data_IF_947176361752
#
_entry.id   IF_947176361752
#
_cell.length_a   1.000
_cell.length_b   1.000
_cell.length_c   1.000
_cell.angle_alpha   90.00
_cell.angle_beta   90.00
_cell.angle_gamma   90.00
#
_symmetry.space_group_name_H-M   'P 1'
#
loop_
_entity.id
_entity.type
_entity.pdbx_description
1 polymer ?
#
# COMPACT_ATOMS: atom_id res chain seq x y z
N UNK A 1 7.96 -3.10 -21.81
CA UNK A 1 8.43 -4.70 -21.82
C UNK A 1 9.80 -5.11 -21.38
N UNK A 2 10.10 -5.61 -19.96
CA UNK A 2 11.65 -6.38 -19.61
C UNK A 2 11.46 -7.78 -19.62
N UNK A 3 12.24 -8.13 -20.12
CA UNK A 3 12.79 -9.31 -19.93
C UNK A 3 12.56 -9.81 -18.56
N UNK A 4 11.53 -11.23 -17.87
CA UNK A 4 11.70 -11.87 -16.95
C UNK A 4 11.68 -13.00 -17.42
N UNK A 5 12.63 -13.75 -16.45
CA UNK A 5 12.94 -14.90 -15.89
C UNK A 5 12.32 -15.97 -15.25
N UNK A 6 11.14 -16.74 -15.75
CA UNK A 6 10.17 -17.74 -15.08
C UNK A 6 10.47 -19.05 -14.29
N UNK A 7 10.91 -19.58 -12.47
CA UNK A 7 11.31 -20.57 -12.68
C UNK A 7 9.87 -21.22 -11.53
N UNK A 8 9.83 -22.64 -12.19
CA UNK A 8 8.51 -23.05 -11.09
C UNK A 8 9.81 -24.02 -10.23
N UNK A 9 9.08 -23.55 -8.78
CA UNK A 9 10.34 -23.65 -7.81
C UNK A 9 9.74 -25.09 -6.70
N UNK A 10 8.29 -25.17 -7.46
CA UNK A 10 7.48 -26.50 -6.93
C UNK A 10 6.54 -25.72 -6.00
N UNK A 11 5.51 -26.82 -5.46
CA UNK A 11 5.12 -26.91 -4.10
C UNK A 11 5.58 -25.86 -2.68
N UNK A 12 4.66 -25.14 -2.14
CA UNK A 12 5.17 -23.99 -1.17
C UNK A 12 3.97 -24.48 -0.21
N UNK A 13 4.01 -25.07 0.90
CA UNK A 13 3.08 -25.33 2.22
C UNK A 13 3.13 -24.06 3.35
N UNK A 14 2.16 -23.81 3.79
CA UNK A 14 1.78 -22.88 5.30
C UNK A 14 3.40 -23.54 6.25
N UNK A 15 4.01 -22.62 6.62
CA UNK A 15 5.38 -22.57 7.49
C UNK A 15 6.41 -23.07 7.14
N UNK A 16 6.67 -23.04 5.32
CA UNK A 16 8.31 -22.99 4.76
C UNK A 16 8.43 -22.46 4.53
N UNK A 17 9.94 -21.95 5.19
CA UNK A 17 10.59 -20.55 4.97
C UNK A 17 11.70 -20.81 3.56
N UNK A 18 10.86 -19.68 2.64
CA UNK A 18 11.97 -18.97 1.59
C UNK A 18 12.60 -17.84 1.62
N UNK A 19 14.23 -18.63 1.24
CA UNK A 19 15.03 -17.57 1.33
C UNK A 19 15.66 -17.62 -0.01
N UNK A 20 15.86 -16.48 -0.74
CA UNK A 20 16.47 -15.98 -1.96
C UNK A 20 17.18 -15.25 -1.49
N UNK A 21 18.94 -15.59 -2.18
CA UNK A 21 19.88 -14.90 -2.33
C UNK A 21 19.84 -14.58 -3.92
N UNK A 22 20.81 -13.55 -4.52
CA UNK A 22 21.03 -13.24 -5.90
C UNK A 22 22.46 -12.69 -5.70
N UNK A 23 22.94 -13.37 -6.61
CA UNK A 23 24.35 -12.06 -7.01
C UNK A 23 24.22 -11.62 -8.28
N UNK A 24 24.97 -10.50 -8.67
CA UNK A 24 24.50 -9.56 -10.57
C UNK A 24 26.16 -9.16 -10.52
N UNK A 25 26.00 -9.74 -11.93
CA UNK A 25 27.26 -9.33 -12.65
C UNK A 25 26.87 -8.51 -13.71
N UNK A 26 27.93 -8.10 -14.71
CA UNK A 26 27.36 -7.54 -15.89
C UNK A 26 26.85 -5.68 -15.79
N UNK A 27 26.37 -5.37 -14.66
CA UNK A 27 26.05 -3.84 -13.86
C UNK A 27 24.48 -4.52 -14.15
N UNK A 28 24.02 -5.39 -14.18
CA UNK A 28 22.51 -6.06 -13.63
C UNK A 28 21.78 -5.62 -12.30
N UNK A 29 21.16 -4.33 -12.52
CA UNK A 29 20.24 -4.49 -10.42
C UNK A 29 19.19 -5.02 -11.18
N UNK A 30 19.04 -6.34 -9.99
CA UNK A 30 17.61 -7.28 -10.53
C UNK A 30 16.71 -6.80 -9.26
N UNK A 31 15.74 -7.31 -9.77
CA UNK A 31 14.20 -7.26 -9.17
C UNK A 31 13.92 -9.25 -8.80
N UNK A 32 13.62 -9.48 -7.72
CA UNK A 32 12.71 -10.85 -7.77
C UNK A 32 11.77 -10.87 -6.75
N UNK A 33 10.73 -11.55 -7.41
CA UNK A 33 9.41 -11.84 -7.07
C UNK A 33 8.84 -13.42 -7.21
N UNK A 34 8.00 -13.58 -5.88
CA UNK A 34 7.52 -14.61 -5.73
C UNK A 34 6.25 -14.66 -6.24
N UNK A 35 5.42 -15.63 -6.75
CA UNK A 35 4.06 -15.62 -7.03
C UNK A 35 3.60 -17.07 -6.72
N UNK A 36 2.28 -17.55 -6.09
CA UNK A 36 1.64 -18.51 -6.08
C UNK A 36 1.07 -18.81 -7.79
N UNK A 37 0.34 -20.10 -7.53
CA UNK A 37 0.12 -21.01 -9.12
C UNK A 37 -1.21 -19.79 -9.27
N UNK A 38 -1.69 -18.79 -8.95
CA UNK A 38 -3.06 -17.90 -9.40
C UNK A 38 -1.91 -16.46 -9.92
N UNK A 39 -0.50 -16.43 -9.98
CA UNK A 39 0.06 -15.79 -10.02
C UNK A 39 -0.10 -14.56 -9.24
N UNK A 40 -0.73 -14.54 -8.08
CA UNK A 40 -0.45 -13.30 -7.11
C UNK A 40 0.88 -13.65 -6.14
N UNK A 41 1.03 -12.50 -6.23
CA UNK A 41 2.60 -11.52 -5.23
C UNK A 41 2.40 -12.80 -4.18
N UNK A 42 3.43 -13.58 -3.62
CA UNK A 42 3.96 -13.64 -2.44
C UNK A 42 4.84 -12.53 -1.46
N UNK A 43 5.79 -12.41 -2.56
CA UNK A 43 6.56 -11.32 -1.92
C UNK A 43 7.59 -10.84 -3.06
N UNK A 44 7.70 -9.46 -3.35
CA UNK A 44 8.76 -8.97 -4.23
C UNK A 44 10.15 -8.18 -3.21
N UNK A 45 10.96 -8.62 -3.73
CA UNK A 45 12.07 -7.71 -3.62
C UNK A 45 12.94 -7.04 -5.02
N UNK A 46 13.04 -5.27 -4.52
CA UNK A 46 14.12 -5.46 -6.00
C UNK A 46 15.55 -4.51 -5.23
N UNK A 47 15.98 -5.21 -4.18
CA UNK A 47 17.37 -4.66 -3.46
C UNK A 47 17.41 -3.47 -2.78
N UNK A 48 15.90 -3.03 -2.60
CA UNK A 48 15.84 -1.60 -1.64
C UNK A 48 15.61 -1.80 -0.31
N UNK A 49 15.44 -2.76 0.32
CA UNK A 49 14.22 -3.15 1.36
C UNK A 49 15.17 -3.80 2.46
N UNK A 50 15.81 -4.40 2.48
CA UNK A 50 16.57 -5.69 2.86
C UNK A 50 18.24 -5.22 2.95
N UNK A 51 18.95 -4.85 2.03
CA UNK A 51 20.73 -5.00 2.41
C UNK A 51 21.44 -3.89 1.79
N UNK A 52 21.61 -2.65 2.48
CA UNK A 52 22.73 -1.09 1.98
C UNK A 52 23.65 -1.88 1.54
N UNK A 53 23.61 -1.09 0.06
CA UNK A 53 24.49 -1.43 -0.82
C UNK A 53 24.69 -2.37 -2.07
N UNK A 54 23.44 -3.40 -1.58
CA UNK A 54 24.10 -4.59 -2.62
C UNK A 54 22.58 -3.80 -3.85
N UNK A 55 22.84 -4.64 -5.19
CA UNK A 55 22.19 -4.55 -6.43
C UNK A 55 21.20 -5.57 -6.70
N UNK A 56 21.57 -6.45 -5.50
CA UNK A 56 21.02 -8.03 -5.99
C UNK A 56 19.70 -8.56 -4.91
N UNK A 57 18.58 -8.90 -5.45
CA UNK A 57 17.15 -9.12 -4.62
C UNK A 57 17.85 -10.03 -3.23
N UNK A 58 17.06 -9.50 -2.09
CA UNK A 58 17.29 -10.46 -1.10
C UNK A 58 15.87 -10.70 -0.63
N UNK A 59 15.22 -12.15 -0.41
CA UNK A 59 13.80 -12.19 0.20
C UNK A 59 14.41 -13.27 1.54
N UNK A 60 13.42 -13.25 2.40
CA UNK A 60 13.41 -13.89 3.36
C UNK A 60 11.97 -13.94 4.20
N UNK A 61 11.18 -15.10 3.84
CA UNK A 61 10.12 -15.19 4.10
C UNK A 61 9.29 -16.72 5.05
N UNK A 62 8.94 -16.63 5.63
CA UNK A 62 7.78 -17.87 6.01
C UNK A 62 6.61 -17.49 5.25
N UNK A 63 6.02 -18.67 4.33
CA UNK A 63 5.03 -18.87 3.77
C UNK A 63 3.68 -19.21 4.75
N UNK A 64 2.48 -18.19 4.58
CA UNK A 64 1.56 -17.90 5.15
C UNK A 64 0.05 -18.65 4.24
N UNK A 65 0.84 -19.03 3.30
CA UNK A 65 -0.22 -19.92 2.69
C UNK A 65 0.08 -21.06 1.33
N UNK A 66 -0.29 -22.11 1.46
CA UNK A 66 -0.42 -23.07 0.52
C UNK A 66 -0.55 -23.42 -1.18
N UNK A 67 0.50 -23.03 -1.85
CA UNK A 67 0.27 -23.34 -2.78
C UNK A 67 0.78 -24.67 -3.80
N UNK A 68 0.29 -25.36 -4.59
CA UNK A 68 0.56 -26.29 -5.49
C UNK A 68 1.98 -26.09 -5.96
N UNK A 69 1.92 -25.01 -6.61
CA UNK A 69 2.90 -24.05 -7.72
C UNK A 69 3.03 -22.93 -6.94
N UNK A 70 4.52 -22.56 -6.76
CA UNK A 70 4.82 -21.40 -6.27
C UNK A 70 5.87 -20.84 -7.65
N UNK A 71 6.20 -20.05 -8.02
CA UNK A 71 7.14 -19.68 -9.39
C UNK A 71 8.18 -18.03 -8.60
N UNK A 72 9.03 -18.09 -9.28
CA UNK A 72 10.28 -17.26 -8.71
C UNK A 72 10.37 -16.30 -10.13
N UNK A 73 9.58 -15.58 -10.29
CA UNK A 73 10.50 -14.28 -11.30
C UNK A 73 11.31 -13.45 -11.14
N UNK A 74 12.58 -13.32 -12.11
CA UNK A 74 13.50 -12.27 -12.00
C UNK A 74 13.63 -11.71 -13.21
N UNK A 75 13.80 -10.76 -13.09
CA UNK A 75 13.81 -9.24 -14.16
C UNK A 75 14.94 -8.39 -13.72
N UNK A 76 15.53 -7.49 -14.78
CA UNK A 76 15.88 -5.95 -13.99
C UNK A 76 14.94 -5.13 -13.31
N UNK A 77 15.56 -4.40 -12.75
CA UNK A 77 15.03 -3.59 -11.90
C UNK A 77 14.13 -2.75 -12.66
N UNK A 78 12.56 -3.01 -12.27
CA UNK A 78 12.01 -1.63 -12.45
C UNK A 78 12.36 -0.78 -12.91
N UNK A 79 12.72 0.28 -12.47
CA UNK A 79 13.52 1.57 -12.18
C UNK A 79 14.43 1.83 -13.21
N UNK A 80 15.85 0.72 -13.16
CA UNK A 80 16.50 1.32 -13.95
C UNK A 80 16.95 -0.43 -15.18
N UNK A 81 16.74 0.18 -16.70
CA UNK A 81 16.98 -1.05 -17.43
C UNK A 81 18.08 -1.39 -17.80
N UNK A 82 18.72 -2.32 -16.75
CA UNK A 82 20.13 -2.44 -16.72
C UNK A 82 20.24 -4.23 -17.77
N UNK A 83 21.71 -4.58 -17.63
CA UNK A 83 21.07 -6.22 -18.38
C UNK A 83 22.48 -6.51 -17.48
N UNK A 84 23.01 -7.63 -17.43
CA UNK A 84 23.83 -8.57 -17.25
C UNK A 84 23.32 -10.42 -16.68
N UNK A 85 23.88 -10.84 -16.17
CA UNK A 85 24.12 -12.19 -15.96
C UNK A 85 23.61 -12.01 -14.39
N UNK A 86 22.57 -13.03 -13.30
CA UNK A 86 22.65 -13.36 -12.26
C UNK A 86 22.92 -14.89 -11.91
N UNK A 87 22.84 -14.89 -10.55
CA UNK A 87 22.47 -16.48 -9.79
C UNK A 87 21.53 -15.94 -8.80
N UNK A 88 21.14 -17.05 -8.66
CA UNK A 88 19.87 -17.36 -7.68
C UNK A 88 20.30 -18.50 -6.64
N UNK A 89 20.60 -18.43 -5.49
CA UNK A 89 20.73 -19.41 -4.63
C UNK A 89 19.27 -19.45 -3.93
N UNK A 90 18.53 -20.59 -4.08
CA UNK A 90 17.17 -20.69 -3.50
C UNK A 90 16.77 -21.88 -2.58
N UNK A 91 16.61 -21.72 -1.32
CA UNK A 91 16.21 -22.60 -0.14
C UNK A 91 14.71 -22.62 0.23
N UNK A 92 14.45 -23.90 0.37
CA UNK A 92 13.01 -23.96 1.07
C UNK A 92 13.05 -24.66 2.00
N UNK A 93 13.42 -24.36 3.20
CA UNK A 93 13.05 -25.31 4.30
C UNK A 93 11.66 -25.41 4.95
N UNK A 94 11.28 -26.71 4.39
CA UNK A 94 10.36 -27.36 4.88
C UNK A 94 9.51 -27.75 6.24
N UNK A 95 8.54 -27.03 6.42
CA UNK A 95 7.74 -27.19 8.16
C UNK A 95 8.76 -26.19 8.93
N UNK A 96 9.47 -24.95 8.63
CA UNK A 96 9.61 -23.96 9.63
C UNK A 96 8.49 -23.83 10.47
N UNK A 97 8.98 -22.58 11.82
CA UNK A 97 8.06 -22.37 12.86
C UNK A 97 7.16 -21.25 11.77
N UNK A 98 6.15 -21.18 12.62
CA UNK A 98 4.63 -20.82 11.41
C UNK A 98 4.56 -19.26 12.65
N UNK A 99 4.68 -18.27 11.76
CA UNK A 99 4.60 -17.34 12.02
C UNK A 99 3.29 -17.16 12.41
N UNK A 100 3.05 -16.93 13.90
CA UNK A 100 1.48 -16.38 13.85
C UNK A 100 1.34 -14.90 13.33
N UNK A 101 0.11 -14.72 13.06
CA UNK A 101 -0.79 -13.33 12.27
C UNK A 101 -0.57 -12.42 13.21
N UNK A 102 0.27 -11.56 13.08
CA UNK A 102 0.79 -10.21 14.22
C UNK A 102 -0.62 -8.77 13.92
N UNK A 103 -2.10 -8.89 14.71
CA UNK A 103 -2.93 -7.56 14.69
C UNK A 103 -2.06 -6.81 14.56
N UNK A 104 -2.92 -5.68 13.96
CA UNK A 104 -2.18 -4.36 14.26
C UNK A 104 -2.79 -3.30 14.86
N UNK A 105 -2.30 -2.06 15.31
CA UNK A 105 -2.81 -0.87 15.17
C UNK A 105 -2.40 0.27 14.65
N UNK A 106 -3.58 1.29 13.82
CA UNK A 106 -3.27 2.08 13.22
C UNK A 106 -3.80 3.31 13.66
N UNK A 107 -2.87 4.27 13.91
CA UNK A 107 -3.54 5.64 14.59
C UNK A 107 -3.50 6.47 13.44
N UNK A 108 -4.97 6.97 13.44
CA UNK A 108 -4.89 8.38 12.02
C UNK A 108 -4.46 9.96 13.33
N UNK A 109 -3.17 10.36 13.43
CA UNK A 109 -2.92 11.51 13.87
C UNK A 109 -3.09 12.59 13.15
N UNK A 110 -4.18 13.67 13.72
CA UNK A 110 -4.09 14.90 13.29
C UNK A 110 -3.97 16.07 14.38
N UNK A 111 -3.12 15.58 14.99
CA UNK A 111 -2.45 16.27 16.18
C UNK A 111 -1.11 17.41 16.20
N UNK A 112 -0.91 16.68 14.59
CA UNK A 112 0.43 17.50 14.11
C UNK A 112 1.82 16.66 15.08
N UNK A 113 2.74 16.93 14.68
CA UNK A 113 4.09 16.38 15.02
C UNK A 113 5.38 16.90 14.98
N UNK A 114 6.59 16.76 15.57
CA UNK A 114 7.69 17.78 15.62
C UNK A 114 8.77 16.86 15.16
N UNK A 115 10.00 17.37 14.26
CA UNK A 115 10.83 15.95 13.91
C UNK A 115 10.55 14.95 13.32
N UNK A 116 9.21 14.93 12.93
CA UNK A 116 8.74 13.66 12.13
C UNK A 116 9.70 13.10 10.98
N UNK A 117 9.94 11.71 11.30
CA UNK A 117 10.80 11.39 9.82
C UNK A 117 9.65 10.17 8.88
N UNK A 118 9.35 10.62 8.16
CA UNK A 118 9.09 9.20 7.19
C UNK A 118 9.34 9.35 5.82
N UNK A 119 9.57 8.00 5.01
CA UNK A 119 10.27 7.81 3.98
C UNK A 119 11.55 7.70 3.92
N UNK A 120 12.54 8.12 4.95
CA UNK A 120 14.19 8.46 4.86
C UNK A 120 14.00 9.92 4.37
N UNK A 121 13.16 10.39 4.71
CA UNK A 121 13.03 12.37 4.30
C UNK A 121 13.67 12.76 5.85
N UNK A 122 14.11 14.09 5.68
CA UNK A 122 14.22 14.85 6.78
C UNK A 122 13.47 15.07 7.60
N UNK A 123 14.06 15.45 8.75
CA UNK A 123 13.11 16.13 9.84
C UNK A 123 11.30 17.20 9.27
N UNK A 124 10.01 17.28 9.76
CA UNK A 124 8.72 17.39 9.42
C UNK A 124 8.28 17.75 10.33
N UNK A 125 8.14 19.27 10.25
CA UNK A 125 7.33 19.82 11.69
C UNK A 125 6.18 19.76 10.95
N UNK A 126 4.95 18.97 11.19
CA UNK A 126 3.45 19.25 11.04
C UNK A 126 2.72 20.00 11.53
N UNK A 127 1.95 20.72 11.51
CA UNK A 127 0.97 21.40 12.29
C UNK A 127 -0.21 20.44 12.80
N UNK A 128 -1.51 21.27 13.24
CA UNK A 128 -2.50 20.10 13.27
C UNK A 128 -3.83 19.96 12.11
N UNK A 129 -4.08 19.30 11.99
CA UNK A 129 -4.72 19.01 10.63
C UNK A 129 -5.76 20.31 10.58
N UNK A 130 -6.16 20.94 9.59
CA UNK A 130 -6.91 21.86 9.65
C UNK A 130 -7.63 21.50 8.15
N UNK A 131 -9.18 21.27 7.67
CA UNK A 131 -10.06 21.28 6.72
C UNK A 131 -9.63 22.47 5.66
N UNK A 132 -9.33 24.06 6.43
CA UNK A 132 -9.00 24.89 5.75
C UNK A 132 -7.88 24.69 5.18
N UNK A 133 -7.16 24.19 5.60
CA UNK A 133 -5.30 24.49 4.59
C UNK A 133 -5.87 23.94 2.91
N UNK A 134 -6.82 22.78 3.06
CA UNK A 134 -7.23 22.31 2.07
C UNK A 134 -7.48 23.64 0.55
N UNK A 135 -8.92 24.07 1.28
CA UNK A 135 -10.00 25.15 0.80
C UNK A 135 -10.79 25.90 1.77
N UNK A 136 -10.18 26.90 1.60
CA UNK A 136 -10.99 27.90 2.51
C UNK A 136 -12.80 27.39 3.01
N UNK A 137 -13.37 26.83 1.84
CA UNK A 137 -14.35 27.08 1.81
C UNK A 137 -14.68 25.64 2.63
N UNK A 138 -13.66 24.58 3.45
CA UNK A 138 -14.34 23.84 4.57
C UNK A 138 -13.58 24.26 6.06
N UNK A 139 -13.54 25.52 5.60
CA UNK A 139 -13.51 26.17 7.16
C UNK A 139 -14.66 26.10 8.28
N UNK A 140 -14.12 26.00 9.15
CA UNK A 140 -15.15 25.26 10.76
C UNK A 140 -15.98 23.49 10.23
N UNK A 141 -14.90 23.04 9.10
CA UNK A 141 -15.73 21.37 8.94
C UNK A 141 -14.61 20.61 9.46
N UNK A 142 -13.06 20.75 9.77
CA UNK A 142 -12.27 20.04 9.96
C UNK A 142 -12.66 18.53 10.73
N UNK A 143 -13.43 19.29 12.06
CA UNK A 143 -14.35 17.90 12.85
C UNK A 143 -14.77 16.80 11.94
N UNK A 144 -15.91 17.11 11.41
CA UNK A 144 -16.62 16.84 10.73
C UNK A 144 -16.11 15.77 9.12
N UNK A 145 -14.96 16.37 8.89
CA UNK A 145 -14.05 15.59 7.64
C UNK A 145 -13.49 14.51 8.19
N UNK A 146 -12.60 14.42 9.86
CA UNK A 146 -12.39 13.63 10.15
C UNK A 146 -12.88 12.67 11.04
N UNK A 147 -14.17 12.56 11.45
CA UNK A 147 -15.32 11.69 11.84
C UNK A 147 -15.55 10.51 10.24
N UNK A 148 -15.77 11.26 9.36
CA UNK A 148 -16.32 10.62 8.18
C UNK A 148 -14.93 9.94 7.88
N UNK A 149 -13.57 10.08 7.86
CA UNK A 149 -12.34 9.90 7.17
C UNK A 149 -11.92 8.37 8.11
N UNK A 150 -12.03 9.21 9.20
CA UNK A 150 -11.84 7.84 10.37
C UNK A 150 -13.11 6.45 9.89
N UNK A 151 -14.03 6.79 9.81
CA UNK A 151 -15.49 5.38 9.84
C UNK A 151 -14.88 5.27 8.31
N UNK A 152 -14.31 5.90 6.93
CA UNK A 152 -14.01 5.17 5.82
C UNK A 152 -12.69 4.07 6.08
N UNK A 153 -11.76 4.75 6.69
CA UNK A 153 -10.67 3.68 7.19
C UNK A 153 -10.91 2.53 7.86
N UNK A 154 -11.72 2.66 8.72
CA UNK A 154 -12.55 1.53 9.55
C UNK A 154 -13.24 0.51 8.89
N UNK A 155 -14.13 1.16 7.65
CA UNK A 155 -14.55 0.15 6.45
C UNK A 155 -13.94 -0.28 6.04
N UNK A 156 -12.61 0.22 5.56
CA UNK A 156 -11.32 -0.59 4.32
C UNK A 156 -11.17 -1.52 4.86
N UNK A 157 -10.74 -2.14 6.24
CA UNK A 157 -10.13 -2.78 7.17
C UNK A 157 -11.28 -3.64 7.94
N UNK A 158 -12.21 -3.13 7.66
CA UNK A 158 -13.24 -4.63 8.50
C UNK A 158 -12.72 -5.93 7.81
N UNK A 159 -13.45 -6.71 8.82
CA UNK A 159 -12.72 -8.09 8.75
C UNK A 159 -11.57 -8.34 8.81
N UNK A 160 -10.78 -7.50 9.01
CA UNK A 160 -9.15 -7.63 9.56
C UNK A 160 -8.84 -7.53 10.77
N UNK A 161 -7.61 -8.19 11.00
CA UNK A 161 -7.65 -7.63 12.59
C UNK A 161 -6.45 -6.46 12.46
N UNK A 162 -6.74 -5.18 12.26
CA UNK A 162 -6.79 -3.97 11.99
C UNK A 162 -7.19 -3.18 12.78
N UNK A 163 -6.53 -2.17 13.71
CA UNK A 163 -7.59 -1.16 14.57
C UNK A 163 -7.47 -0.20 14.78
N UNK A 164 -8.24 0.45 13.89
CA UNK A 164 -7.96 2.30 13.29
C UNK A 164 -8.86 3.14 14.67
N UNK A 165 -7.84 3.65 15.10
CA UNK A 165 -7.83 4.94 16.05
C UNK A 165 -7.68 6.05 15.67
N UNK A 166 -8.16 6.87 16.11
CA UNK A 166 -8.49 8.39 15.75
C UNK A 166 -7.13 9.24 16.93
N UNK A 167 -6.26 10.14 17.11
CA UNK A 167 -5.55 10.82 18.11
C UNK A 167 -7.06 11.62 19.13
N UNK A 168 -6.43 10.76 20.25
CA UNK A 168 -7.59 11.39 21.11
C UNK A 168 -8.51 10.29 21.23
N UNK A 169 -8.96 9.01 20.66
CA UNK A 169 -9.54 8.57 20.79
C UNK A 169 -9.51 7.53 22.56
N UNK A 170 -10.35 7.47 22.83
CA UNK A 170 -10.44 6.51 24.23
C UNK A 170 -10.13 5.53 23.99
N UNK A 171 -9.05 4.93 24.69
CA UNK A 171 -8.82 3.45 25.19
C UNK A 171 -7.90 2.96 23.85
N UNK A 172 -6.89 3.74 23.46
CA UNK A 172 -5.97 3.29 22.36
C UNK A 172 -5.15 2.12 23.09
N UNK A 173 -4.60 1.18 22.82
CA UNK A 173 -3.67 0.01 23.46
C UNK A 173 -2.49 0.48 23.67
N UNK A 174 -1.86 0.27 24.65
CA UNK A 174 -0.86 0.80 25.25
C UNK A 174 0.33 -0.46 24.15
N UNK A 175 1.53 0.03 23.25
CA UNK A 175 2.28 -0.29 22.87
C UNK A 175 2.59 0.05 21.58
N UNK A 176 3.42 -0.49 20.68
CA UNK A 176 3.67 -0.30 18.98
C UNK A 176 2.74 0.05 18.87
N UNK A 177 3.19 1.16 17.86
CA UNK A 177 1.32 1.53 16.87
C UNK A 177 1.95 1.88 15.59
N UNK A 178 1.20 1.63 14.45
CA UNK A 178 1.46 1.93 13.31
C UNK A 178 0.85 3.57 13.05
N UNK A 179 1.60 4.81 12.70
CA UNK A 179 0.59 5.89 12.89
C UNK A 179 0.69 6.70 11.26
N UNK A 180 -0.22 7.00 10.71
CA UNK A 180 -0.46 7.75 9.65
C UNK A 180 -0.95 9.25 10.19
N UNK A 181 0.17 10.23 9.98
CA UNK A 181 0.26 11.85 10.08
C UNK A 181 -0.96 12.68 8.71
N UNK A 182 -1.20 13.21 9.35
CA UNK A 182 -1.93 14.32 8.26
C UNK A 182 -1.50 15.70 8.32
N UNK A 183 -1.02 16.44 6.96
CA UNK A 183 -0.29 18.04 7.08
C UNK A 183 0.44 17.91 5.83
N UNK A 184 1.13 19.16 6.32
CA UNK A 184 1.50 19.56 4.82
C UNK A 184 1.15 19.64 3.73
N UNK A 185 2.31 19.87 2.54
CA UNK A 185 2.10 19.95 1.07
C UNK A 185 3.65 19.82 0.71
N UNK A 186 2.80 19.14 -0.24
CA UNK A 186 4.12 18.29 -1.68
C UNK A 186 3.31 18.43 -2.84
N UNK A 187 4.27 18.83 -3.60
CA UNK A 187 3.76 19.13 -5.17
C UNK A 187 4.03 17.94 -6.13
N UNK A 188 4.52 16.79 -5.53
CA UNK A 188 4.07 15.34 -6.47
C UNK A 188 3.46 13.87 -5.75
N UNK A 189 3.40 14.09 -4.51
CA UNK A 189 2.60 13.49 -3.67
C UNK A 189 1.68 13.58 -2.82
N UNK A 190 0.72 12.87 -3.22
CA UNK A 190 -0.82 12.67 -1.88
C UNK A 190 -0.16 12.19 -0.38
N UNK A 191 0.96 11.01 -0.29
CA UNK A 191 1.00 10.41 0.31
C UNK A 191 2.51 9.85 0.40
N UNK A 192 3.04 9.27 1.90
CA UNK A 192 4.35 8.86 1.90
C UNK A 192 4.28 7.80 2.99
N UNK A 193 3.90 6.62 3.11
CA UNK A 193 4.92 5.60 3.94
C UNK A 193 6.08 5.79 4.34
N UNK A 194 6.44 5.08 5.09
CA UNK A 194 8.27 4.55 5.44
C UNK A 194 8.60 3.57 4.49
N UNK A 195 8.15 2.39 4.35
CA UNK A 195 8.02 1.14 3.66
C UNK A 195 7.42 0.31 3.31
N UNK A 196 7.64 -0.59 2.22
CA UNK A 196 6.32 -1.71 2.20
C UNK A 196 6.66 -2.64 3.63
N UNK A 197 6.20 -3.05 4.25
CA UNK A 197 6.51 -3.66 5.40
C UNK A 197 6.01 -5.02 4.93
N UNK A 198 6.70 -5.78 4.52
CA UNK A 198 6.40 -7.82 3.94
C UNK A 198 6.49 -8.12 4.87
N UNK A 199 4.95 -8.84 5.33
CA UNK A 199 4.92 -9.75 6.70
C UNK A 199 4.18 -9.04 7.92
N UNK A 200 4.00 -7.26 7.81
CA UNK A 200 3.64 -6.80 9.19
C UNK A 200 5.30 -7.11 10.23
N UNK A 201 5.90 -6.67 10.07
CA UNK A 201 7.64 -7.30 10.64
C UNK A 201 7.88 -6.46 11.88
N UNK A 202 7.24 -4.71 11.31
CA UNK A 202 7.59 -3.41 12.19
C UNK A 202 6.24 -2.89 12.87
N UNK A 203 5.95 -2.98 13.85
CA UNK A 203 4.81 -2.48 14.35
C UNK A 203 4.89 -1.24 14.42
N UNK A 204 5.64 -0.13 14.64
CA UNK A 204 6.09 1.05 14.55
C UNK A 204 6.17 1.73 13.99
N UNK A 205 5.48 1.85 12.32
CA UNK A 205 5.83 2.62 11.34
C UNK A 205 5.11 4.09 11.39
N UNK A 206 5.79 5.21 10.18
CA UNK A 206 5.15 6.05 10.14
C UNK A 206 4.68 6.47 8.26
N UNK A 207 3.50 7.08 8.19
CA UNK A 207 2.81 7.47 7.02
C UNK A 207 2.60 8.98 7.28
N UNK A 208 2.60 9.53 5.80
CA UNK A 208 1.78 11.08 5.99
C UNK A 208 0.88 11.23 4.67
N UNK A 209 -0.19 11.52 4.95
CA UNK A 209 -1.01 12.10 4.18
C UNK A 209 -0.96 13.84 3.68
N UNK A 210 -0.30 13.83 2.81
CA UNK A 210 -0.22 15.65 2.41
C UNK A 210 -1.07 16.58 2.32
N UNK A 211 -2.38 16.68 3.16
CA UNK A 211 -3.43 17.37 2.90
C UNK A 211 -3.35 18.37 2.15
N UNK A 212 -2.71 19.34 2.09
CA UNK A 212 -2.80 21.03 1.68
C UNK A 212 -2.89 20.64 0.16
N UNK A 213 -1.75 19.46 -0.69
CA UNK A 213 -2.11 19.00 -2.15
C UNK A 213 -3.15 19.01 -2.68
N UNK A 214 -4.55 18.59 -1.39
CA UNK A 214 -5.58 17.93 -2.20
C UNK A 214 -6.21 19.55 -2.83
N UNK A 215 -6.01 20.72 -2.34
CA UNK A 215 -5.92 21.76 -3.10
C UNK A 215 -6.26 21.86 -4.60
N UNK A 216 -5.55 20.29 -5.15
CA UNK A 216 -5.67 20.22 -6.84
C UNK A 216 -7.05 19.40 -6.97
N UNK A 217 -8.08 18.98 -6.18
CA UNK A 217 -9.06 18.25 -6.35
C UNK A 217 -10.01 19.10 -6.57
N UNK A 218 -10.61 20.39 -6.42
CA UNK A 218 -11.21 21.75 -6.15
C UNK A 218 -11.60 22.07 -6.69
N UNK A 219 -10.98 21.84 -8.31
CA UNK A 219 -12.27 21.81 -9.72
C UNK A 219 -13.30 21.18 -9.71
N UNK A 220 -13.37 20.05 -9.19
CA UNK A 220 -14.31 18.84 -9.13
C UNK A 220 -15.13 19.60 -7.42
N UNK A 221 -15.21 20.60 -6.98
CA UNK A 221 -16.05 21.26 -6.10
C UNK A 221 -16.34 19.62 -4.96
N UNK A 222 -15.67 19.00 -4.19
CA UNK A 222 -16.27 18.06 -3.49
C UNK A 222 -16.75 18.02 -2.57
N UNK A 223 -17.98 17.68 -1.88
CA UNK A 223 -17.82 17.76 -0.43
C UNK A 223 -17.57 17.73 0.27
N UNK A 224 -17.67 17.99 1.86
CA UNK A 224 -16.34 17.70 2.88
C UNK A 224 -16.68 15.71 3.01
N UNK A 225 -17.63 15.40 2.89
CA UNK A 225 -17.78 14.20 2.62
C UNK A 225 -17.13 13.27 1.38
N UNK A 226 -17.42 13.97 0.36
CA UNK A 226 -16.36 13.45 -1.01
C UNK A 226 -14.58 13.61 -0.56
N UNK A 227 -14.32 14.75 -0.05
CA UNK A 227 -13.04 14.69 0.21
C UNK A 227 -12.59 14.22 1.26
N UNK A 228 -13.12 13.90 2.23
CA UNK A 228 -12.92 12.66 3.46
C UNK A 228 -12.88 11.26 3.16
N UNK A 229 -13.55 10.97 1.77
CA UNK A 229 -13.62 9.84 1.21
C UNK A 229 -12.27 9.72 0.10
N UNK A 230 -11.98 10.77 -0.36
CA UNK A 230 -10.26 11.16 -1.05
C UNK A 230 -9.28 10.70 0.15
N UNK A 231 -9.01 11.33 1.09
CA UNK A 231 -7.77 10.95 2.10
C UNK A 231 -8.14 9.71 3.00
N UNK A 232 -9.28 9.29 2.54
CA UNK A 232 -9.70 8.23 3.46
C UNK A 232 -8.69 7.01 2.66
N UNK A 233 -9.22 6.93 1.19
CA UNK A 233 -8.47 6.26 0.40
C UNK A 233 -6.60 6.19 0.16
N UNK A 234 -6.11 7.77 0.61
CA UNK A 234 -4.80 7.61 0.54
C UNK A 234 -3.99 7.26 1.92
N UNK A 235 -4.76 7.39 2.97
CA UNK A 235 -4.41 7.23 4.22
C UNK A 235 -4.41 5.48 4.34
N UNK A 236 -5.65 4.73 3.70
CA UNK A 236 -5.61 3.59 3.98
C UNK A 236 -4.76 2.55 2.65
N UNK A 237 -4.27 3.32 1.65
CA UNK A 237 -2.77 3.53 0.83
C UNK A 237 -1.77 3.20 1.49
N UNK A 238 -1.45 3.91 2.57
CA UNK A 238 -0.38 4.54 3.47
C UNK A 238 0.14 3.04 4.13
N UNK A 239 -1.85 2.79 4.48
CA UNK A 239 -1.38 1.75 6.01
C UNK A 239 -1.15 0.86 5.18
N UNK A 240 -1.80 0.60 3.76
CA UNK A 240 -1.63 -0.69 3.28
C UNK A 240 -0.32 -1.41 3.02
N UNK A 241 0.86 -0.16 2.61
CA UNK A 241 2.44 0.15 2.11
C UNK A 241 2.45 -0.23 3.81
N UNK A 242 2.27 -0.04 4.96
CA UNK A 242 2.88 -0.30 6.06
C UNK A 242 2.25 -1.89 6.67
N UNK A 243 1.91 -2.44 5.67
CA UNK A 243 1.01 -3.77 6.46
C UNK A 243 1.24 -4.71 5.28
N UNK A 244 2.15 -4.32 4.35
CA UNK A 244 3.25 -5.26 3.45
C UNK A 244 2.54 -5.34 1.84
N UNK A 245 1.76 -4.14 1.48
CA UNK A 245 1.04 -4.12 0.14
C UNK A 245 1.45 -3.51 -0.55
N UNK A 246 1.86 -3.53 -1.57
CA UNK A 246 2.72 -3.17 -3.25
C UNK A 246 1.63 -1.97 -3.94
N UNK A 247 2.51 -1.10 -4.81
CA UNK A 247 1.25 -0.42 -5.79
C UNK A 247 0.68 -1.40 -6.67
N UNK A 248 -0.80 -1.33 -7.52
CA UNK A 248 -1.58 -1.74 -8.67
C UNK A 248 -1.69 -1.15 -9.34
N UNK A 249 -2.50 -1.53 -10.33
CA UNK A 249 -3.38 -0.90 -11.66
C UNK A 249 -4.49 -0.91 -11.80
N UNK A 250 -5.46 -0.57 -10.73
CA UNK A 250 -7.24 -0.63 -11.00
C UNK A 250 -7.52 0.73 -10.18
N UNK A 251 -8.07 1.57 -10.84
CA UNK A 251 -8.77 2.57 -10.17
C UNK A 251 -9.79 2.48 -9.12
N UNK A 252 -10.34 1.65 -9.12
CA UNK A 252 -11.24 0.60 -7.77
C UNK A 252 -10.42 0.30 -6.49
N UNK A 253 -9.31 -0.05 -6.80
CA UNK A 253 -8.55 -0.70 -5.70
C UNK A 253 -7.91 0.40 -5.03
N UNK A 254 -7.91 0.05 -3.63
CA UNK A 254 -7.44 1.20 -2.56
C UNK A 254 -5.15 1.12 -3.09
N UNK A 255 -4.97 0.49 -3.33
CA UNK A 255 -3.48 0.23 -3.69
C UNK A 255 -3.18 0.80 -5.57
N UNK A 256 -4.19 1.40 -5.82
CA UNK A 256 -3.57 2.20 -7.44
C UNK A 256 -3.04 3.18 -7.04
N UNK A 257 -2.52 3.33 -8.12
CA UNK A 257 -1.53 4.70 -8.39
C UNK A 257 -1.81 5.32 -10.22
N UNK A 258 -2.77 4.47 -10.38
CA UNK A 258 -3.45 4.95 -12.18
C UNK A 258 -4.91 6.00 -12.29
N UNK A 259 -5.49 5.76 -10.45
CA UNK A 259 -6.89 6.90 -10.54
C UNK A 259 -6.47 7.93 -10.97
N UNK A 260 -7.77 8.40 -11.95
CA UNK A 260 -7.93 10.16 -11.69
C UNK A 260 -8.33 10.64 -10.57
N UNK A 261 -7.95 12.02 -10.29
CA UNK A 261 -8.96 13.20 -8.88
C UNK A 261 -9.98 12.13 -9.00
N UNK A 262 -10.80 12.34 -9.94
CA UNK A 262 -12.42 12.00 -9.67
C UNK A 262 -12.21 10.33 -9.86
N UNK A 263 -12.09 9.77 -9.99
CA UNK A 263 -12.04 8.39 -9.25
C UNK A 263 -11.69 8.16 -7.87
N UNK A 264 -10.36 8.66 -7.80
CA UNK A 264 -9.99 9.21 -6.13
C UNK A 264 -11.09 9.18 -5.07
N UNK A 265 -11.96 10.16 -5.55
CA UNK A 265 -13.07 10.93 -4.98
C UNK A 265 -14.05 9.57 -4.82
N UNK A 266 -13.96 8.15 -5.71
CA UNK A 266 -14.59 7.34 -5.21
C UNK A 266 -14.45 6.30 -4.23
N UNK A 267 -15.55 5.51 -3.44
CA UNK A 267 -15.26 4.23 -2.72
C UNK A 267 -14.13 3.21 -3.69
N UNK A 268 -12.73 3.21 -2.55
CA UNK A 268 -12.25 1.68 -2.85
C UNK A 268 -12.39 1.02 -2.32
N UNK A 269 -11.99 -0.16 -2.43
CA UNK A 269 -11.43 -1.53 -1.81
C UNK A 269 -10.19 -2.04 -2.08
N UNK A 270 -9.90 -2.84 -0.78
CA UNK A 270 -8.82 -3.92 -1.41
C UNK A 270 -9.01 -5.13 -2.13
N UNK A 271 -8.55 -5.21 -3.14
CA UNK A 271 -9.36 -6.46 -4.13
C UNK A 271 -7.50 -6.62 -4.69
N UNK A 272 -8.10 -7.88 -5.83
CA UNK A 272 -7.13 -8.34 -6.46
C UNK A 272 -6.51 -7.41 -7.81
N UNK A 273 -5.58 -7.05 -8.36
CA UNK A 273 -5.25 -6.04 -9.76
C UNK A 273 -3.93 -6.38 -9.67
N UNK A 274 -3.84 -6.06 -11.26
CA UNK A 274 -2.20 -5.94 -11.92
C UNK A 274 -1.22 -5.32 -10.59
N UNK A 275 -0.25 -5.86 -10.50
CA UNK A 275 0.66 -5.08 -10.16
C UNK A 275 1.15 -4.26 -11.23
N UNK A 276 1.69 -2.88 -10.43
CA UNK A 276 2.39 -2.01 -10.78
C UNK A 276 3.67 -2.06 -11.23
N UNK A 277 4.10 -1.83 -13.03
CA UNK A 277 4.91 -1.91 -13.13
C UNK A 277 5.89 -1.53 -12.48
N UNK A 278 6.66 -0.30 -11.69
CA UNK A 278 7.34 0.12 -11.39
C UNK A 278 7.72 -1.00 -9.86
N UNK A 279 6.36 -1.87 -9.55
CA UNK A 279 6.96 -3.10 -8.66
C UNK A 279 7.68 -4.33 -9.32
N UNK A 280 6.74 -4.63 -10.07
CA UNK A 280 7.05 -5.38 -11.41
C UNK A 280 6.27 -5.84 -12.71
N UNK A 281 6.97 -6.11 -13.18
CA UNK A 281 6.29 -6.50 -14.81
C UNK A 281 4.91 -7.43 -15.46
N UNK A 282 4.84 -8.30 -14.23
CA UNK A 282 3.73 -9.08 -14.43
C UNK A 282 3.28 -9.76 -13.38
N UNK A 283 2.32 -10.47 -12.92
CA UNK A 283 1.44 -10.73 -11.82
C UNK A 283 0.26 -9.61 -11.11
N UNK A 284 -0.03 -10.28 -10.24
CA UNK A 284 -1.41 -9.92 -9.31
C UNK A 284 -1.15 -9.54 -8.37
N UNK A 285 -1.56 -8.89 -7.26
CA UNK A 285 -1.60 -8.15 -5.91
C UNK A 285 -3.35 -8.75 -5.43
N UNK A 286 -3.29 -9.97 -4.88
CA UNK A 286 -4.35 -9.86 -3.85
C UNK A 286 -4.55 -9.09 -2.32
N UNK A 287 -4.92 -7.65 -2.25
CA UNK A 287 -4.70 -6.94 -1.42
C UNK A 287 -5.26 -7.21 -0.23
N UNK A 288 -6.43 -8.15 -0.24
CA UNK A 288 -7.11 -8.26 0.85
C UNK A 288 -6.79 -9.53 1.56
N UNK A 289 -6.50 -10.70 0.25
CA UNK A 289 -6.14 -11.76 1.41
C UNK A 289 -4.77 -11.75 1.05
N UNK A 290 -4.00 -10.70 1.12
CA UNK A 290 -2.25 -10.55 1.43
C UNK A 290 -2.23 -9.40 2.44
N UNK A 291 -3.18 -8.76 2.57
CA UNK A 291 -3.43 -8.27 4.34
C UNK A 291 -3.94 -9.71 5.45
N UNK A 292 -4.74 -10.06 4.86
CA UNK A 292 -4.89 -11.76 6.09
C UNK A 292 -3.84 -11.78 6.08
N UNK A 293 -3.20 -12.64 5.56
CA UNK A 293 -1.93 -13.27 5.89
C UNK A 293 -1.09 -12.54 6.88
N UNK A 294 -0.85 -11.44 6.83
CA UNK A 294 0.03 -10.17 7.22
C UNK A 294 -0.26 -10.09 8.58
N UNK A 295 -1.76 -9.97 9.16
CA UNK A 295 -1.86 -9.24 10.07
C UNK A 295 -3.24 -10.19 10.51
N UNK A 296 -3.84 -10.98 10.14
CA UNK A 296 -4.82 -11.95 10.22
C UNK A 296 -6.33 -11.70 10.38
N UNK A 297 -7.59 -12.25 10.20
CA UNK A 297 -8.54 -11.93 10.66
C UNK A 297 -9.52 -12.96 9.76
N UNK A 298 -10.86 -12.34 9.81
CA UNK A 298 -12.03 -13.27 8.80
C UNK A 298 -12.16 -12.75 7.50
N UNK A 299 -12.17 -14.22 6.85
CA UNK A 299 -12.06 -13.62 5.79
C UNK A 299 -13.74 -14.10 5.25
N UNK A 300 -14.81 -14.32 6.02
CA UNK A 300 -16.05 -13.88 5.98
C UNK A 300 -16.45 -12.49 5.94
N UNK A 301 -15.57 -11.56 6.93
CA UNK A 301 -15.54 -9.85 6.68
C UNK A 301 -15.38 -9.42 5.50
N UNK A 302 -14.96 -9.81 3.93
CA UNK A 302 -14.70 -9.59 2.52
C UNK A 302 -16.63 -9.97 2.13
N UNK A 303 -16.90 -10.22 2.61
CA UNK A 303 -18.26 -11.08 2.36
C UNK A 303 -19.15 -9.55 2.28
N UNK A 304 -19.11 -8.88 3.64
CA UNK A 304 -20.05 -7.99 4.42
C UNK A 304 -19.83 -6.32 3.74
N UNK A 305 -18.32 -6.31 3.10
CA UNK A 305 -17.95 -4.93 3.01
C UNK A 305 -17.94 -5.07 1.31
N UNK A 306 -17.89 -6.04 0.86
CA UNK A 306 -18.73 -6.15 -0.29
C UNK A 306 -20.42 -6.26 -0.61
N UNK A 307 -20.79 -6.39 0.47
CA UNK A 307 -22.31 -6.21 0.66
C UNK A 307 -23.00 -4.78 0.89
N UNK A 308 -22.20 -4.48 1.09
CA UNK A 308 -22.42 -2.66 2.14
C UNK A 308 -22.58 -1.97 0.83
N UNK A 309 -21.22 -2.09 0.32
CA UNK A 309 -21.02 -1.32 -1.21
C UNK A 309 -22.11 -2.04 -1.91
N UNK A 310 -23.34 -1.28 -2.35
CA UNK A 310 -24.26 -2.01 -2.74
C UNK A 310 -24.54 -2.14 -4.45
N UNK A 311 -24.72 -2.96 -5.02
CA UNK A 311 -24.42 -3.39 -6.64
C UNK A 311 -24.37 -2.26 -7.51
N UNK A 312 -22.71 -2.18 -7.66
CA UNK A 312 -22.08 -1.14 -8.18
C UNK A 312 -22.90 -0.26 -9.12
N UNK A 313 -24.03 0.80 -8.18
CA UNK A 313 -25.04 1.55 -8.87
C UNK A 313 -24.58 2.44 -9.76
N UNK A 314 -24.74 2.20 -10.86
CA UNK A 314 -25.26 2.78 -12.18
C UNK A 314 -23.60 3.70 -12.35
N UNK A 315 -22.10 3.76 -13.39
CA UNK A 315 -21.56 4.57 -13.60
C UNK A 315 -22.60 5.18 -14.53
N UNK A 316 -22.69 6.79 -13.68
CA UNK A 316 -23.42 8.04 -14.46
C UNK A 316 -22.34 8.18 -15.42
N UNK A 317 -23.00 8.59 -16.61
CA UNK A 317 -21.95 8.21 -17.89
C UNK A 317 -21.61 9.82 -17.53
N UNK A 318 -19.96 9.83 -17.56
CA UNK A 318 -19.55 11.40 -17.88
C UNK A 318 -20.19 12.00 -18.61
N UNK A 319 -20.28 13.41 -18.67
CA UNK A 319 -20.67 14.12 -19.79
C UNK A 319 -19.56 14.43 -21.11
N UNK A 320 -20.02 14.54 -22.02
CA UNK A 320 -19.62 13.92 -23.38
C UNK A 320 -18.24 14.66 -23.44
N UNK A 321 -18.34 16.19 -23.03
CA UNK A 321 -17.15 17.16 -23.77
C UNK A 321 -16.60 18.23 -22.97
N UNK A 322 -16.19 17.43 -21.54
CA UNK A 322 -15.30 18.19 -20.49
C UNK A 322 -14.06 17.89 -20.63
N UNK A 323 -12.82 19.19 -21.29
CA UNK A 323 -11.63 18.68 -21.45
C UNK A 323 -10.95 18.10 -20.13
N UNK A 324 -10.81 17.56 -19.76
CA UNK A 324 -10.47 16.39 -18.50
C UNK A 324 -8.72 17.17 -18.86
N UNK A 325 -8.95 17.80 -17.42
CA UNK A 325 -6.86 17.91 -16.56
C UNK A 325 -6.84 16.56 -16.62
N UNK A 326 -5.87 15.54 -16.98
CA UNK A 326 -4.92 14.63 -16.54
C UNK A 326 -3.90 15.73 -15.46
N UNK A 327 -4.44 15.36 -14.47
CA UNK A 327 -2.83 15.72 -13.62
C UNK A 327 -3.03 14.43 -13.26
N UNK A 328 -2.11 13.91 -13.40
CA UNK A 328 -1.04 13.36 -13.47
C UNK A 328 -0.03 13.07 -11.77
N UNK A 329 -0.86 13.05 -11.04
CA UNK A 329 -0.38 12.88 -9.55
C UNK A 329 -0.26 11.56 -8.95
N UNK A 330 0.70 11.01 -8.92
CA UNK A 330 0.87 9.92 -8.26
C UNK A 330 0.47 10.32 -6.75
N UNK A 331 -0.33 8.81 -6.81
CA UNK A 331 -1.04 8.73 -5.17
C UNK A 331 0.54 8.75 -4.14
N UNK A 332 1.35 7.82 -4.44
CA UNK A 332 2.54 7.73 -4.43
C UNK A 332 3.61 7.20 -4.60
N UNK A 333 4.97 8.36 -3.81
CA UNK A 333 6.31 7.60 -5.25
C UNK A 333 7.11 7.10 -3.70
N UNK A 334 6.91 6.10 -3.63
CA UNK A 334 8.12 4.81 -2.60
C UNK A 334 9.59 5.09 -3.47
N UNK A 335 10.17 4.81 -2.84
CA UNK A 335 11.63 4.00 -3.47
C UNK A 335 12.62 5.30 -3.92
N UNK A 336 13.24 6.75 -2.92
CA UNK A 336 14.14 6.94 -3.26
C UNK A 336 15.43 6.44 -2.46
#
# INVERSE_FOLDING_TARGET
DGDADVFDIGPVFIGDRIRLESSTTGGLNAAAALFDAGHDLICVNDDRTSRPGGNAPYVTIVSRRSTEQALLAVTSSPRQKTTGNYTINLTVERGAELVEDRPQVVLLDFHGATGLRVGGRGPLDLPPFDAASIDPSYAGQTQAMIDALVTYVRQDFTGLNVFVFASGDPGIPAGPVTTVYFGLYDPNLLGLADYVDVQNTNPSQSAIVYVETFSLFMPLRPSVERMAQTLSNVASHEAGHLLGLNHTLDPAGIMDISATAYELTQDQTFRRSPLEPSVFSVGWQDGFDMLLENVGGDRQGRRLSAALVGPADQVVPLPPDDPLMTVSLMKCNHLR
#
